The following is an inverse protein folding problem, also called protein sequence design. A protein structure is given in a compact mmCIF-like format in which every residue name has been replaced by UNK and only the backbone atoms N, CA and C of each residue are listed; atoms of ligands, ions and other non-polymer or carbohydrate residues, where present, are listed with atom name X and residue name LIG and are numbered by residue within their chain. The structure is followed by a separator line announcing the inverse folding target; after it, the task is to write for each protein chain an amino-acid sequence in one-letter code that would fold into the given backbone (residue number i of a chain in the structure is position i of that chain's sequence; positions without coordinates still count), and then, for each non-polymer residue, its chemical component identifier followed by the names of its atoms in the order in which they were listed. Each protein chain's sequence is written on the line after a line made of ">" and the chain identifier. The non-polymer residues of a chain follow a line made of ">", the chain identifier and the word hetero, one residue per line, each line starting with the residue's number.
data_IF_376580796469
#
_entry.id   IF_376580796469
#
_cell.length_a   1.000
_cell.length_b   1.000
_cell.length_c   1.000
_cell.angle_alpha   90.00
_cell.angle_beta   90.00
_cell.angle_gamma   90.00
#
_symmetry.space_group_name_H-M   'P 1'
#
loop_
_entity.id
_entity.type
_entity.pdbx_description
1 polymer ?
#
# COMPACT_ATOMS: atom_id res chain seq x y z
N UNK A 1 -8.00 4.90 2.01
CA UNK A 1 -8.34 4.35 0.20
C UNK A 1 -9.12 5.27 -0.48
N UNK A 2 -9.40 5.13 -1.88
CA UNK A 2 -9.75 5.49 -2.25
C UNK A 2 -11.45 4.96 -2.42
N UNK A 3 -12.50 5.47 -2.11
CA UNK A 3 -13.82 4.36 -2.29
C UNK A 3 -14.38 3.76 -2.97
N UNK A 4 -14.17 4.34 -4.32
CA UNK A 4 -14.63 3.28 -5.40
C UNK A 4 -13.36 2.10 -5.99
N UNK A 5 -12.77 2.21 -5.43
CA UNK A 5 -11.49 0.89 -5.44
C UNK A 5 -11.85 -0.02 -4.69
N UNK A 6 -12.50 0.13 -3.48
CA UNK A 6 -12.72 -0.98 -2.31
C UNK A 6 -14.17 -1.32 -3.31
N UNK A 7 -15.11 -0.56 -3.86
CA UNK A 7 -16.22 -0.83 -4.12
C UNK A 7 -16.08 -1.62 -5.52
N UNK A 8 -14.57 -1.46 -6.11
CA UNK A 8 -14.72 -2.68 -7.37
C UNK A 8 -14.40 -3.58 -7.09
N UNK A 9 -13.34 -3.77 -6.12
CA UNK A 9 -12.48 -4.89 -5.51
C UNK A 9 -13.66 -6.33 -5.34
N UNK A 10 -14.40 -5.51 -4.34
CA UNK A 10 -15.88 -5.88 -3.93
C UNK A 10 -16.58 -6.72 -4.94
N UNK A 11 -17.19 -5.69 -6.23
CA UNK A 11 -17.89 -6.10 -7.25
C UNK A 11 -17.17 -7.18 -7.86
N UNK A 12 -15.83 -6.99 -8.16
CA UNK A 12 -14.92 -8.44 -8.61
C UNK A 12 -14.70 -9.83 -7.90
N UNK A 13 -15.59 -9.64 -6.44
CA UNK A 13 -15.35 -10.95 -5.66
C UNK A 13 -13.38 -11.08 -5.50
N UNK A 14 -12.76 -10.06 -5.43
CA UNK A 14 -11.33 -10.46 -5.46
C UNK A 14 -10.71 -10.22 -4.19
N UNK A 15 -10.24 -10.90 -3.63
CA UNK A 15 -9.48 -10.75 -2.10
C UNK A 15 -8.64 -9.71 -2.12
N UNK A 16 -8.69 -8.83 -1.09
CA UNK A 16 -7.48 -7.99 -0.64
C UNK A 16 -7.32 -7.95 1.08
N UNK A 17 -6.07 -7.37 1.09
CA UNK A 17 -5.43 -6.63 2.46
C UNK A 17 -5.43 -5.41 2.30
N UNK A 18 -5.86 -4.90 3.64
CA UNK A 18 -5.82 -3.26 3.78
C UNK A 18 -4.47 -3.61 4.61
N UNK A 19 -3.77 -2.41 4.87
CA UNK A 19 -2.86 -1.57 5.54
C UNK A 19 -2.90 -0.64 6.02
N UNK A 20 -2.92 -0.31 7.36
CA UNK A 20 -3.16 0.34 8.29
C UNK A 20 -2.57 1.92 7.94
N UNK A 21 -2.86 3.16 8.12
CA UNK A 21 -1.73 4.69 7.79
C UNK A 21 -1.93 5.43 9.14
N UNK A 22 -0.51 5.61 9.94
CA UNK A 22 -0.59 6.01 11.07
C UNK A 22 -0.37 7.34 10.85
N UNK A 23 -0.06 8.22 11.67
CA UNK A 23 0.08 9.74 11.33
C UNK A 23 1.53 10.17 10.83
N UNK A 24 2.45 9.07 11.21
CA UNK A 24 3.99 8.84 11.00
C UNK A 24 3.75 8.18 9.70
N UNK A 25 2.57 7.39 8.84
CA UNK A 25 2.81 6.88 7.37
C UNK A 25 2.37 5.55 7.35
N UNK A 26 3.23 4.87 6.75
CA UNK A 26 2.68 3.03 6.46
C UNK A 26 3.93 2.61 7.63
N UNK A 27 3.38 1.74 8.11
CA UNK A 27 3.83 0.67 9.17
C UNK A 27 4.56 -0.15 7.88
N UNK A 28 6.27 -0.06 7.67
CA UNK A 28 6.96 -1.01 6.85
C UNK A 28 7.02 -2.52 7.06
N UNK A 29 7.51 -2.87 8.12
CA UNK A 29 7.63 -4.23 8.75
C UNK A 29 6.11 -4.62 8.18
N UNK A 30 4.96 -4.31 8.91
CA UNK A 30 3.87 -5.07 8.40
C UNK A 30 3.83 -5.17 6.70
N UNK A 31 3.87 -3.93 6.15
CA UNK A 31 3.90 -4.25 4.57
C UNK A 31 4.70 -5.23 4.09
N UNK A 32 5.60 -5.32 4.65
CA UNK A 32 7.49 -6.51 4.70
C UNK A 32 6.70 -7.80 4.82
N UNK A 33 6.01 -8.24 6.14
CA UNK A 33 5.06 -8.67 6.34
C UNK A 33 3.94 -9.43 5.60
N UNK A 34 3.37 -8.77 4.74
CA UNK A 34 1.91 -8.92 3.80
C UNK A 34 3.03 -9.25 2.48
N UNK A 35 4.17 -8.70 2.21
CA UNK A 35 4.56 -9.02 0.64
C UNK A 35 5.55 -10.92 0.92
N UNK A 36 6.19 -10.84 2.39
CA UNK A 36 6.84 -12.37 2.41
C UNK A 36 5.63 -13.30 2.08
N UNK A 37 4.47 -13.22 2.21
CA UNK A 37 3.33 -13.99 2.34
C UNK A 37 3.32 -14.62 0.57
N UNK A 38 3.81 -13.90 -0.52
CA UNK A 38 4.16 -14.17 -1.86
C UNK A 38 2.70 -14.17 -2.47
N UNK A 39 1.84 -13.92 -1.71
CA UNK A 39 0.47 -14.21 -2.09
C UNK A 39 -0.66 -12.71 -2.68
N UNK A 40 0.63 -11.47 -2.41
CA UNK A 40 0.50 -10.33 -2.77
C UNK A 40 0.63 -9.95 -4.06
N UNK A 41 0.47 -9.79 -5.57
CA UNK A 41 1.16 -9.14 -6.62
C UNK A 41 0.76 -8.08 -6.68
N UNK A 42 0.08 -7.09 -6.52
CA UNK A 42 -0.52 -5.75 -6.46
C UNK A 42 -0.41 -5.14 -5.24
N UNK A 43 0.06 -4.25 -5.24
CA UNK A 43 0.06 -3.37 -4.14
C UNK A 43 -0.26 -2.08 -4.47
N UNK A 44 -1.31 -1.35 -4.22
CA UNK A 44 -2.17 0.04 -4.54
C UNK A 44 -2.15 0.87 -3.52
N UNK A 45 -1.20 2.03 -3.76
CA UNK A 45 -1.28 3.16 -2.97
C UNK A 45 -1.47 4.29 -3.72
N UNK A 46 -1.88 5.44 -2.79
CA UNK A 46 -1.83 6.86 -3.41
C UNK A 46 -1.37 7.61 -2.37
N UNK A 47 0.10 8.40 -3.27
CA UNK A 47 1.36 8.99 -2.75
C UNK A 47 1.05 10.17 -2.06
N UNK A 48 0.40 10.91 -3.18
CA UNK A 48 -0.26 12.45 -2.48
C UNK A 48 -2.01 13.02 -2.31
N UNK A 49 -1.67 14.04 -1.22
CA UNK A 49 -2.83 14.87 -0.91
C UNK A 49 -3.90 13.52 -0.25
N UNK A 50 -3.19 13.09 0.79
CA UNK A 50 -4.12 12.12 2.15
C UNK A 50 -5.00 13.46 2.81
N UNK A 51 -6.57 13.85 2.75
CA UNK A 51 -7.19 15.11 3.62
C UNK A 51 -8.11 13.79 4.56
N UNK A 52 -7.68 14.81 5.88
CA UNK A 52 -7.94 15.91 6.40
C UNK A 52 -5.92 16.19 7.25
N UNK A 53 -5.15 15.05 6.92
CA UNK A 53 -3.40 15.42 7.57
C UNK A 53 -2.61 15.54 6.75
N UNK A 54 -2.83 16.28 5.57
CA UNK A 54 -1.55 16.72 4.40
C UNK A 54 -0.27 15.84 4.09
N UNK A 55 0.05 14.37 4.79
CA UNK A 55 1.45 14.13 4.76
C UNK A 55 1.36 13.31 3.33
N UNK A 56 2.22 13.57 3.05
CA UNK A 56 2.51 12.75 1.87
C UNK A 56 3.74 11.70 2.49
N UNK A 57 4.06 10.51 1.99
CA UNK A 57 4.98 9.85 1.59
C UNK A 57 6.23 10.49 1.79
N UNK A 58 7.55 10.16 2.83
CA UNK A 58 8.71 11.15 2.84
C UNK A 58 9.52 10.24 1.55
N UNK A 59 10.82 10.42 1.04
CA UNK A 59 11.25 10.18 -0.06
C UNK A 59 12.00 9.13 0.35
N UNK A 60 12.23 8.77 1.83
CA UNK A 60 12.54 7.50 2.14
C UNK A 60 11.65 6.79 2.31
N UNK A 61 10.05 6.85 2.81
CA UNK A 61 9.08 6.10 2.76
C UNK A 61 9.14 5.48 1.37
N UNK A 62 9.20 5.99 0.16
CA UNK A 62 8.37 5.87 -1.07
C UNK A 62 9.77 4.77 -1.60
N UNK A 63 11.06 5.06 -1.01
CA UNK A 63 12.24 4.18 -1.55
C UNK A 63 12.05 2.93 -0.80
N UNK A 64 12.12 2.73 0.36
CA UNK A 64 11.33 1.49 1.18
C UNK A 64 10.46 0.39 0.53
N UNK A 65 9.51 1.42 0.25
CA UNK A 65 8.56 0.79 -0.69
C UNK A 65 8.76 -0.20 -1.66
N UNK A 66 9.52 1.16 -2.55
CA UNK A 66 10.21 0.35 -3.55
C UNK A 66 11.11 -0.67 -3.86
N UNK A 67 11.76 -0.71 -2.64
CA UNK A 67 12.82 -1.68 -2.40
C UNK A 67 11.93 -3.20 -1.96
N UNK A 68 11.03 -3.00 -1.22
CA UNK A 68 9.92 -4.04 -0.66
C UNK A 68 9.34 -4.58 -2.38
N UNK A 69 9.10 -3.77 -2.72
CA UNK A 69 7.77 -4.12 -3.82
C UNK A 69 8.79 -5.35 -5.17
N UNK A 70 10.16 -4.20 -5.43
CA UNK A 70 11.73 -5.33 -6.06
C UNK A 70 11.73 -6.40 -5.43
N UNK A 71 12.13 -6.45 -3.61
CA UNK A 71 12.43 -7.82 -3.54
C UNK A 71 11.73 -9.20 -3.26
N UNK A 72 10.29 -8.50 -3.71
CA UNK A 72 9.33 -9.11 -3.14
C UNK A 72 8.47 -9.76 -5.07
N UNK A 73 8.54 -9.09 -5.53
CA UNK A 73 8.49 -9.52 -7.04
C UNK A 73 6.68 -8.29 -6.75
N UNK A 74 6.66 -7.75 -6.07
CA UNK A 74 5.12 -7.01 -6.41
C UNK A 74 5.32 -5.70 -7.25
N UNK A 75 3.92 -5.59 -7.94
CA UNK A 75 3.71 -4.27 -8.33
C UNK A 75 3.02 -3.04 -8.11
N UNK A 76 3.81 -2.25 -7.83
CA UNK A 76 2.91 -0.93 -7.37
C UNK A 76 2.10 -0.18 -8.53
N UNK A 77 0.43 0.04 -7.64
CA UNK A 77 -0.63 0.56 -8.87
C UNK A 77 -0.86 1.83 -7.86
#
# INVERSE_FOLDING_TARGET
>A
TYHRMNRLLIAQGLDYQTIERGIDGIDLEELEGHFKTGKIKFFYTIPRFHYPLGHSYSEQDKRSILNLAAKYDVYIV
#
